data_IF_997053789992
#
_entry.id   IF_997053789992
#
_cell.length_a   1.000
_cell.length_b   1.000
_cell.length_c   1.000
_cell.angle_alpha   90.00
_cell.angle_beta   90.00
_cell.angle_gamma   90.00
#
_symmetry.space_group_name_H-M   'P 1'
#
loop_
_entity.id
_entity.type
_entity.pdbx_description
1 polymer ?
#
# COMPACT_ATOMS: atom_id res chain seq x y z
N UNK A 1 0.53 19.82 0.96
CA UNK A 1 1.36 18.15 0.73
C UNK A 1 2.24 18.38 -0.46
N UNK A 2 2.41 19.30 -1.70
CA UNK A 2 3.06 20.04 -2.14
C UNK A 2 4.46 20.05 -1.68
N UNK A 3 4.41 20.91 -0.57
CA UNK A 3 5.71 21.60 0.06
C UNK A 3 6.55 20.17 0.76
N UNK A 4 6.06 19.38 1.14
CA UNK A 4 6.68 18.19 1.78
C UNK A 4 7.11 17.13 0.57
N UNK A 5 6.64 17.22 -0.37
CA UNK A 5 6.80 16.41 -1.33
C UNK A 5 8.70 17.29 -2.18
N UNK A 6 8.17 18.63 -2.17
CA UNK A 6 9.48 19.21 -2.54
C UNK A 6 10.83 19.42 -1.27
N UNK A 7 10.52 19.20 -0.38
CA UNK A 7 11.69 19.19 0.94
C UNK A 7 12.48 17.96 1.13
N UNK A 8 11.12 17.07 0.76
CA UNK A 8 12.14 15.85 0.95
C UNK A 8 12.70 15.13 -0.61
N UNK A 9 12.40 16.20 -1.86
CA UNK A 9 13.09 15.86 -3.06
C UNK A 9 14.75 16.62 -2.96
N UNK A 10 14.53 18.15 -1.81
CA UNK A 10 16.01 18.92 -1.67
C UNK A 10 16.89 17.80 -0.79
N UNK A 11 16.05 17.54 0.32
CA UNK A 11 16.82 16.71 1.21
C UNK A 11 17.42 15.65 0.16
N UNK A 12 17.80 14.98 -0.50
CA UNK A 12 17.58 13.89 -0.96
C UNK A 12 18.51 13.88 -2.21
N UNK A 13 18.63 15.32 -2.55
CA UNK A 13 19.14 15.39 -4.41
C UNK A 13 20.89 15.04 -4.63
N UNK A 14 21.30 14.77 -3.36
CA UNK A 14 22.65 14.36 -3.65
C UNK A 14 23.15 13.12 -2.99
N UNK A 15 21.84 12.39 -2.51
CA UNK A 15 21.94 11.06 -2.42
C UNK A 15 21.09 9.67 -2.37
N UNK A 16 21.68 9.21 -3.81
CA UNK A 16 20.64 8.12 -4.53
C UNK A 16 19.85 7.19 -3.40
N UNK A 17 20.48 6.85 -2.57
CA UNK A 17 20.05 5.81 -1.14
C UNK A 17 18.80 6.44 -0.32
N UNK A 18 19.24 7.71 -0.02
CA UNK A 18 18.64 8.33 0.34
C UNK A 18 17.12 8.87 -0.02
N UNK A 19 17.39 8.79 -1.85
CA UNK A 19 16.18 8.99 -2.62
C UNK A 19 15.52 7.69 -2.77
N UNK A 20 16.10 6.77 -2.78
CA UNK A 20 15.00 5.59 -2.45
C UNK A 20 14.57 5.18 -1.12
N UNK A 21 15.04 5.52 -0.37
CA UNK A 21 14.57 5.40 1.54
C UNK A 21 13.62 6.09 1.17
N UNK A 22 13.66 7.54 0.94
CA UNK A 22 12.35 8.15 1.38
C UNK A 22 11.39 8.59 0.29
N UNK A 23 11.19 7.97 -0.70
CA UNK A 23 10.25 8.27 -1.77
C UNK A 23 9.88 6.68 -2.20
N UNK A 24 10.43 5.46 -2.41
CA UNK A 24 9.48 4.35 -2.50
C UNK A 24 9.49 3.51 -1.34
N UNK A 25 10.37 3.67 -0.60
CA UNK A 25 10.37 3.32 0.82
C UNK A 25 9.45 3.83 1.92
N UNK A 26 9.05 4.97 1.77
CA UNK A 26 8.46 5.56 3.03
C UNK A 26 7.35 6.24 2.67
N UNK A 27 7.62 6.79 1.30
CA UNK A 27 6.48 8.27 0.94
C UNK A 27 5.19 6.75 0.23
N UNK A 28 5.47 6.12 -0.65
CA UNK A 28 4.68 5.41 -1.33
C UNK A 28 4.54 3.60 -0.38
N UNK A 29 5.43 3.45 0.37
CA UNK A 29 5.09 2.35 1.77
C UNK A 29 4.29 3.43 2.60
N UNK A 30 3.72 4.52 2.89
CA UNK A 30 2.82 5.36 3.84
C UNK A 30 1.36 5.10 2.53
N UNK A 31 1.52 4.78 1.11
CA UNK A 31 0.31 4.47 0.61
C UNK A 31 -0.24 3.26 0.90
N UNK A 32 0.73 2.19 0.57
CA UNK A 32 -0.01 1.04 1.65
C UNK A 32 -0.50 0.93 3.22
N UNK A 33 -0.04 1.95 4.05
CA UNK A 33 -0.41 2.12 5.47
C UNK A 33 -1.91 2.87 5.32
N UNK A 34 -2.36 3.65 4.32
CA UNK A 34 -3.25 4.52 4.10
C UNK A 34 -4.35 4.63 3.17
N UNK A 35 -4.17 2.94 2.28
CA UNK A 35 -4.65 2.66 1.16
C UNK A 35 -5.99 2.23 1.90
N UNK A 36 -6.87 1.19 2.78
CA UNK A 36 -7.88 0.89 3.28
C UNK A 36 -8.70 2.13 3.72
N UNK A 37 -8.23 3.15 4.91
CA UNK A 37 -8.96 4.23 5.66
C UNK A 37 -9.17 5.11 3.97
N UNK A 38 -8.21 5.48 3.04
CA UNK A 38 -9.34 5.84 2.01
C UNK A 38 -10.05 5.93 1.27
N UNK A 39 -10.18 4.72 1.23
CA UNK A 39 -11.16 4.01 0.21
C UNK A 39 -12.43 4.29 1.32
N UNK A 40 -12.53 3.50 2.94
CA UNK A 40 -13.58 3.66 3.23
C UNK A 40 -14.32 5.01 3.12
N UNK A 41 -13.17 6.07 3.84
CA UNK A 41 -13.54 7.55 4.23
C UNK A 41 -15.00 8.33 2.85
N UNK A 42 -14.02 7.79 1.61
CA UNK A 42 -14.95 8.09 0.07
C UNK A 42 -16.35 7.37 0.34
N UNK A 43 -15.96 5.66 0.40
CA UNK A 43 -17.30 5.09 0.36
C UNK A 43 -18.47 5.45 1.17
N UNK A 44 -17.75 6.01 2.52
CA UNK A 44 -18.70 6.73 3.18
C UNK A 44 -19.48 8.36 3.12
N UNK A 45 -18.88 8.81 1.90
CA UNK A 45 -19.34 9.73 1.50
C UNK A 45 -20.25 9.93 0.76
N UNK A 46 -20.42 8.40 0.35
CA UNK A 46 -21.43 8.09 -0.89
C UNK A 46 -21.00 8.17 -2.20
N UNK A 47 -19.36 8.27 -2.55
CA UNK A 47 -19.15 8.03 -3.79
C UNK A 47 -18.32 7.34 -4.54
N UNK A 48 -18.66 5.95 -5.00
CA UNK A 48 -18.53 5.17 -5.05
C UNK A 48 -17.35 4.62 -6.30
N UNK A 49 -17.37 5.69 -7.14
CA UNK A 49 -16.84 5.90 -8.39
C UNK A 49 -15.38 6.42 -7.98
N UNK A 50 -15.22 7.18 -7.54
CA UNK A 50 -14.18 7.69 -6.79
C UNK A 50 -13.05 6.67 -5.81
N UNK A 51 -14.10 6.15 -4.71
CA UNK A 51 -13.79 5.35 -4.11
C UNK A 51 -12.82 3.99 -5.27
N UNK A 52 -13.09 3.84 -5.80
CA UNK A 52 -12.79 2.66 -7.38
C UNK A 52 -11.68 2.66 -7.78
N UNK A 53 -11.79 4.64 -8.34
CA UNK A 53 -10.78 4.97 -8.58
C UNK A 53 -9.29 5.00 -7.86
N UNK A 54 -9.90 5.54 -6.10
CA UNK A 54 -8.62 5.52 -5.44
C UNK A 54 -7.94 3.92 -5.08
N UNK A 55 -8.55 3.21 -4.98
CA UNK A 55 -8.55 1.65 -4.77
C UNK A 55 -7.60 0.98 -6.19
N UNK A 56 -7.98 1.38 -7.32
CA UNK A 56 -6.77 1.09 -8.53
C UNK A 56 -5.20 2.21 -7.92
N UNK A 57 -5.51 3.06 -7.99
CA UNK A 57 -4.16 3.70 -7.46
C UNK A 57 -3.28 3.43 -6.23
N UNK A 58 -4.07 3.18 -5.35
CA UNK A 58 -3.33 2.65 -4.13
C UNK A 58 -2.54 1.25 -4.78
N UNK A 59 -3.45 0.24 -5.27
CA UNK A 59 -3.21 -0.81 -6.08
C UNK A 59 -1.74 -1.07 -6.20
N UNK A 60 -1.55 0.35 -7.33
CA UNK A 60 -0.01 0.62 -7.78
C UNK A 60 0.51 1.18 -7.32
N UNK A 61 0.75 1.08 -5.91
CA UNK A 61 2.29 1.01 -4.72
C UNK A 61 2.64 0.35 -4.37
N UNK A 62 2.31 -1.11 -4.02
CA UNK A 62 2.74 -1.85 -3.97
C UNK A 62 3.75 -2.25 -4.81
N UNK A 63 3.88 -2.25 -6.71
CA UNK A 63 5.14 -2.30 -7.44
C UNK A 63 6.24 -1.00 -7.49
N UNK A 64 5.44 0.09 -6.41
CA UNK A 64 6.74 1.18 -6.43
C UNK A 64 7.51 0.89 -5.09
N UNK A 65 6.99 0.44 -4.15
CA UNK A 65 7.64 0.03 -2.88
C UNK A 65 8.51 -1.71 -3.28
N UNK A 66 8.10 -2.56 -4.32
CA UNK A 66 8.68 -3.37 -4.60
C UNK A 66 10.25 -3.25 -5.08
N UNK A 67 10.00 -2.05 -6.46
CA UNK A 67 10.86 -1.62 -7.25
C UNK A 67 12.10 -0.75 -6.31
N UNK A 68 10.95 -0.03 -5.08
CA UNK A 68 12.35 0.66 -4.22
C UNK A 68 12.95 -0.18 -3.37
N UNK A 69 12.74 -1.44 -3.05
CA UNK A 69 13.27 -2.41 -2.14
C UNK A 69 14.54 -2.89 -3.25
N UNK A 70 14.03 -3.55 -4.19
CA UNK A 70 14.78 -4.09 -4.93
C UNK A 70 16.25 -3.34 -5.21
N UNK A 71 15.83 -1.55 -5.51
CA UNK A 71 17.39 -1.20 -5.93
C UNK A 71 17.82 -0.71 -4.87
N UNK A 72 17.29 -0.39 -4.21
CA UNK A 72 17.68 0.07 -2.47
C UNK A 72 18.95 -1.14 -2.15
N UNK A 73 17.94 -2.41 -1.89
CA UNK A 73 18.82 -3.37 -1.55
C UNK A 73 20.24 -3.61 -3.03
N UNK A 74 19.91 -3.55 -4.26
CA UNK A 74 21.11 -3.46 -4.80
C UNK A 74 22.13 -2.42 -4.59
N UNK A 75 21.74 -1.45 -4.24
CA UNK A 75 22.82 -0.34 -4.17
C UNK A 75 23.17 -0.42 -3.19
N UNK A 76 22.73 -1.00 -2.02
CA UNK A 76 23.24 -1.46 -0.50
C UNK A 76 24.35 -2.23 -0.37
N UNK A 77 24.57 -3.32 -1.34
CA UNK A 77 25.03 -4.47 -1.53
C UNK A 77 26.68 -4.44 -2.49
N UNK A 78 26.10 -3.38 -3.44
CA UNK A 78 26.97 -2.58 -4.35
C UNK A 78 28.33 -1.68 -3.60
N UNK A 79 27.64 -1.29 -2.38
CA UNK A 79 28.51 -0.38 -1.73
C UNK A 79 28.67 -1.06 -0.54
N UNK A 80 28.58 -2.02 -0.05
CA UNK A 80 28.90 -3.24 0.82
C UNK A 80 27.92 -2.48 2.11
N UNK A 81 26.68 -1.88 2.41
CA UNK A 81 26.32 -1.58 3.72
C UNK A 81 25.18 -2.85 3.83
N UNK A 82 25.50 -2.44 5.12
CA UNK A 82 23.72 -3.76 5.88
C UNK A 82 22.84 -2.94 5.68
N UNK A 83 21.91 -3.42 4.70
CA UNK A 83 20.45 -2.59 4.53
C UNK A 83 19.91 -2.24 5.46
N UNK A 84 19.05 -2.87 6.55
CA UNK A 84 18.45 -2.21 7.61
C UNK A 84 19.14 -1.31 8.39
N UNK A 85 20.26 -1.55 8.74
CA UNK A 85 21.35 -0.12 9.46
C UNK A 85 21.17 0.98 8.64
N UNK A 86 21.46 0.80 6.89
CA UNK A 86 21.71 1.78 6.21
C UNK A 86 20.30 2.55 5.86
N UNK A 87 19.34 2.18 5.72
CA UNK A 87 17.80 2.17 6.24
C UNK A 87 17.01 3.41 7.27
N UNK A 88 18.01 2.77 8.41
CA UNK A 88 17.51 3.33 9.49
C UNK A 88 18.11 4.45 9.56
N UNK A 89 19.29 4.65 8.89
CA UNK A 89 20.25 5.61 8.78
C UNK A 89 19.88 6.53 7.92
N UNK A 90 18.86 6.84 6.43
CA UNK A 90 18.39 7.36 5.73
C UNK A 90 17.00 7.70 6.03
N UNK A 91 16.71 6.85 7.27
CA UNK A 91 14.80 7.28 8.09
C UNK A 91 15.56 8.76 8.60
N UNK A 92 16.65 8.31 9.42
CA UNK A 92 16.95 9.42 10.17
C UNK A 92 17.78 10.51 9.94
N UNK A 93 18.25 10.70 8.74
CA UNK A 93 18.72 11.66 8.39
C UNK A 93 17.71 12.55 7.11
N UNK A 94 17.23 11.62 6.72
CA UNK A 94 16.24 12.63 5.21
C UNK A 94 14.69 12.43 6.02
N UNK A 95 14.20 11.68 6.89
CA UNK A 95 12.76 11.79 7.01
C UNK A 95 12.47 12.92 8.14
N UNK A 96 11.34 13.55 8.18
CA UNK A 96 10.92 14.83 9.31
C UNK A 96 10.86 13.83 10.39
N UNK A 97 11.26 14.16 11.13
CA UNK A 97 11.29 13.64 12.89
C UNK A 97 12.23 12.65 12.87
N UNK A 98 12.67 12.10 11.55
CA UNK A 98 13.88 10.78 11.85
C UNK A 98 13.05 9.55 12.18
N UNK A 99 11.74 9.27 12.43
CA UNK A 99 11.01 8.59 12.47
C UNK A 99 9.75 7.90 11.98
N UNK A 100 9.38 6.53 11.72
CA UNK A 100 8.38 6.41 11.04
C UNK A 100 6.79 6.30 11.84
N UNK A 101 5.99 6.77 11.28
CA UNK A 101 4.81 6.84 11.94
C UNK A 101 3.85 5.72 11.89
N UNK A 102 3.19 4.52 13.09
CA UNK A 102 2.18 4.09 12.94
C UNK A 102 1.09 4.59 12.67
N UNK A 103 0.14 3.83 12.12
CA UNK A 103 0.01 2.39 12.07
C UNK A 103 0.86 1.85 10.46
N UNK A 104 1.02 0.73 11.02
CA UNK A 104 1.69 0.19 9.20
C UNK A 104 0.99 -1.17 8.89
N UNK A 105 0.16 -1.07 7.80
CA UNK A 105 -0.20 -2.05 7.44
C UNK A 105 0.95 -3.46 6.22
N UNK A 106 1.36 -4.32 8.08
CA UNK A 106 2.43 -4.90 7.71
C UNK A 106 2.26 -6.12 6.40
N UNK A 107 1.08 -6.48 6.36
CA UNK A 107 0.52 -7.42 5.39
C UNK A 107 1.06 -7.03 4.10
N UNK A 108 0.71 -5.77 3.95
CA UNK A 108 0.77 -4.93 2.58
C UNK A 108 2.38 -5.04 2.30
N UNK A 109 2.94 -4.03 3.13
CA UNK A 109 4.15 -4.15 3.09
C UNK A 109 5.33 -5.10 2.71
N UNK A 110 4.75 -6.71 3.72
CA UNK A 110 4.94 -7.99 2.89
C UNK A 110 4.89 -8.02 1.67
N UNK A 111 3.86 -8.57 1.05
CA UNK A 111 3.10 -8.11 -0.39
C UNK A 111 4.25 -7.16 -0.71
N UNK A 112 4.80 -6.11 -0.37
CA UNK A 112 5.89 -5.48 -0.95
C UNK A 112 7.04 -5.95 -1.20
N UNK A 113 7.40 -6.73 -0.33
CA UNK A 113 8.70 -7.35 -0.06
C UNK A 113 9.26 -6.28 0.66
N UNK A 114 8.76 -5.54 1.76
CA UNK A 114 9.17 -4.65 2.82
C UNK A 114 9.14 -5.41 3.65
N UNK A 115 10.03 -6.32 4.52
CA UNK A 115 10.00 -6.90 5.81
C UNK A 115 10.32 -6.30 7.05
N UNK A 116 9.40 -6.66 7.86
CA UNK A 116 9.17 -6.07 8.75
C UNK A 116 10.57 -5.02 9.91
N UNK A 117 11.24 -6.16 10.21
CA UNK A 117 12.55 -6.03 10.61
C UNK A 117 13.42 -4.90 10.05
N UNK A 118 13.23 -4.27 8.67
CA UNK A 118 13.54 -3.33 8.02
C UNK A 118 13.22 -1.73 8.80
N UNK A 119 12.21 -1.66 8.96
CA UNK A 119 11.42 -0.41 9.19
C UNK A 119 11.24 0.00 11.12
N UNK A 120 11.14 -1.52 11.65
CA UNK A 120 10.46 -1.79 13.02
C UNK A 120 11.24 -0.60 13.77
N UNK A 121 12.83 -0.99 13.74
CA UNK A 121 13.60 0.14 14.46
C UNK A 121 13.81 1.67 14.40
N UNK A 122 13.12 2.29 13.26
CA UNK A 122 12.72 3.35 13.30
C UNK A 122 11.55 3.92 13.32
N UNK A 123 10.36 3.00 13.59
CA UNK A 123 9.05 3.43 14.07
C UNK A 123 8.62 4.30 15.52
N UNK A 124 8.13 5.05 15.18
CA UNK A 124 8.11 6.32 16.14
C UNK A 124 7.31 5.18 17.30
N UNK A 125 6.92 5.57 18.49
CA UNK A 125 6.50 5.13 19.87
C UNK A 125 4.96 5.04 19.75
N UNK A 126 4.37 4.18 19.15
CA UNK A 126 2.70 4.15 19.45
C UNK A 126 2.52 5.01 20.45
N UNK A 127 1.55 6.83 20.06
CA UNK A 127 0.78 7.05 20.82
C UNK A 127 -0.40 6.66 21.07
N UNK A 128 -0.84 5.97 21.88
CA UNK A 128 -1.85 5.48 22.32
C UNK A 128 -3.17 5.87 21.41
N UNK A 129 -3.66 4.81 20.46
CA UNK A 129 -5.20 5.08 19.60
C UNK A 129 -5.75 3.84 19.41
N UNK A 130 -5.35 3.11 20.71
CA UNK A 130 -5.95 1.69 19.95
C UNK A 130 -7.04 1.09 20.24
N UNK A 131 -7.81 1.63 20.48
CA UNK A 131 -9.72 1.30 21.12
C UNK A 131 -10.51 1.33 19.82
N UNK A 132 -10.49 1.97 18.83
CA UNK A 132 -11.34 2.15 17.85
C UNK A 132 -11.54 1.43 16.61
N UNK A 133 -10.23 1.24 16.31
CA UNK A 133 -10.03 0.42 15.17
C UNK A 133 -9.89 -1.44 14.82
N UNK A 134 -10.20 -2.04 15.62
CA UNK A 134 -10.97 -3.02 15.81
C UNK A 134 -11.44 -3.82 15.50
N UNK A 135 -12.78 -3.19 15.77
CA UNK A 135 -14.69 -3.32 15.22
C UNK A 135 -14.44 -3.18 14.15
N UNK A 136 -14.08 -1.96 13.84
CA UNK A 136 -14.30 -1.53 12.36
C UNK A 136 -13.66 -2.07 11.49
N UNK A 137 -12.78 -2.47 11.27
CA UNK A 137 -11.56 -3.25 10.35
C UNK A 137 -12.36 -4.45 10.28
N UNK A 138 -12.65 -5.69 11.46
CA UNK A 138 -13.42 -6.39 11.35
C UNK A 138 -14.48 -6.72 10.27
N UNK A 139 -15.13 -5.51 10.99
CA UNK A 139 -16.75 -5.39 9.87
C UNK A 139 -16.24 -5.23 8.53
N UNK A 140 -15.51 -4.64 8.17
CA UNK A 140 -15.19 -4.02 6.43
C UNK A 140 -14.60 -5.13 6.37
N UNK A 141 -13.73 -6.05 7.06
CA UNK A 141 -12.76 -7.17 5.98
C UNK A 141 -14.33 -8.23 5.55
N UNK A 142 -15.37 -8.57 6.76
CA UNK A 142 -16.53 -9.20 6.74
C UNK A 142 -17.35 -8.93 5.18
N UNK A 143 -17.47 -7.65 5.12
CA UNK A 143 -18.46 -7.03 4.26
C UNK A 143 -17.42 -7.24 2.66
N UNK A 144 -16.38 -6.51 2.51
CA UNK A 144 -15.62 -6.95 1.48
C UNK A 144 -15.40 -8.18 0.74
N UNK A 145 -15.32 -9.19 1.95
CA UNK A 145 -15.46 -11.26 1.27
C UNK A 145 -16.95 -11.12 1.15
N UNK A 146 -17.96 -10.48 1.70
CA UNK A 146 -19.46 -10.50 1.34
C UNK A 146 -19.39 -10.07 -0.24
N UNK A 147 -19.01 -9.16 -0.40
CA UNK A 147 -19.40 -8.45 -1.78
C UNK A 147 -18.48 -9.18 -3.15
N UNK A 148 -16.95 -9.51 -2.43
CA UNK A 148 -16.29 -10.66 -3.16
C UNK A 148 -16.90 -11.97 -3.51
N UNK A 149 -17.76 -12.29 -2.99
CA UNK A 149 -18.82 -13.86 -3.11
C UNK A 149 -19.63 -13.23 -3.61
N UNK A 150 -20.44 -12.18 -3.83
CA UNK A 150 -21.79 -11.37 -4.86
C UNK A 150 -21.13 -11.62 -6.31
N UNK A 151 -20.05 -10.79 -6.05
CA UNK A 151 -19.41 -11.16 -7.73
C UNK A 151 -19.43 -12.04 -8.11
N UNK A 152 -18.62 -13.02 -7.57
CA UNK A 152 -18.40 -14.16 -8.27
C UNK A 152 -20.00 -14.86 -8.72
N UNK A 153 -20.52 -14.81 -7.73
CA UNK A 153 -21.82 -15.63 -7.87
C UNK A 153 -23.09 -14.66 -8.86
N UNK A 154 -22.58 -13.63 -9.27
CA UNK A 154 -23.12 -12.56 -10.42
C UNK A 154 -22.58 -13.30 -11.76
N UNK A 155 -21.18 -12.94 -11.71
CA UNK A 155 -20.27 -13.53 -12.60
C UNK A 155 -20.83 -15.16 -13.41
N UNK A 156 -21.12 -15.86 -12.33
CA UNK A 156 -21.62 -17.44 -12.69
C UNK A 156 -23.07 -17.24 -13.39
N UNK A 157 -23.50 -16.49 -12.80
CA UNK A 157 -25.09 -16.37 -13.38
C UNK A 157 -24.69 -15.76 -14.92
N UNK A 158 -23.73 -14.83 -15.25
CA UNK A 158 -23.94 -14.51 -16.31
C UNK A 158 -23.67 -15.80 -17.19
N UNK A 159 -23.00 -16.31 -16.98
CA UNK A 159 -21.76 -17.10 -17.82
C UNK A 159 -22.57 -18.67 -18.16
N UNK A 160 -24.02 -18.84 -17.00
CA UNK A 160 -24.68 -19.90 -17.09
C UNK A 160 -26.09 -19.00 -17.77
N UNK A 161 -26.47 -17.80 -17.59
CA UNK A 161 -26.98 -17.19 -18.98
C UNK A 161 -26.70 -17.16 -20.37
N UNK A 162 -25.33 -17.01 -20.76
CA UNK A 162 -24.60 -17.27 -21.94
C UNK A 162 -24.96 -18.81 -22.88
N UNK A 163 -24.38 -19.59 -21.60
CA UNK A 163 -24.60 -21.15 -21.91
C UNK A 163 -26.33 -21.62 -22.18
N UNK A 164 -26.79 -21.10 -21.66
CA UNK A 164 -28.33 -21.45 -22.09
C UNK A 164 -28.57 -20.30 -23.64
N UNK A 165 -28.53 -19.63 -23.88
CA UNK A 165 -28.67 -18.66 -24.89
C UNK A 165 -27.79 -19.46 -26.32
N UNK A 166 -26.78 -20.53 -25.98
CA UNK A 166 -26.22 -21.14 -27.19
C UNK A 166 -26.11 -22.33 -27.48
N UNK A 167 -27.63 -23.13 -27.18
CA UNK A 167 -28.14 -23.89 -27.99
C UNK A 167 -28.29 -23.77 -29.34
N UNK A 168 -27.60 -24.79 -30.23
CA UNK A 168 -28.10 -25.12 -31.84
C UNK A 168 -28.78 -25.51 -32.04
N UNK A 169 -30.21 -24.78 -32.22
CA UNK A 169 -31.25 -25.59 -33.06
C UNK A 169 -32.49 -24.43 -33.44
N UNK A 170 -32.26 -24.06 -34.67
CA UNK A 170 -33.44 -23.96 -35.44
C UNK A 170 -33.11 -24.27 -37.29
N UNK A 171 -32.80 -26.15 -37.41
CA UNK A 171 -33.38 -26.20 -38.53
C UNK A 171 -34.01 -25.72 -38.96
N UNK A 172 -33.74 -25.27 -40.40
CA UNK A 172 -34.34 -25.02 -41.72
C UNK A 172 -33.88 -25.35 -43.07
#
# INVERSE_FOLDING_TARGET
VHNSLWESAKATMNTLTGRLVVIPLVQEARGLDAHPRMVDRILGSGDKKSAQLVDLICSEETSHVQKGIKWFSYVCNQLEYDVERHFADCVRKHVPGGELLPPFNVWAREQAGMAKELYISVAAPRRQMETEINSNTLRIAKERAQFSKSLQQQVQLLDDVQALSGSPDCAL
#
